data_IF_623149953072
#
_entry.id   IF_623149953072
#
_cell.length_a   1.000
_cell.length_b   1.000
_cell.length_c   1.000
_cell.angle_alpha   90.00
_cell.angle_beta   90.00
_cell.angle_gamma   90.00
#
_symmetry.space_group_name_H-M   'P 1'
#
loop_
_entity.id
_entity.type
_entity.pdbx_description
1 polymer ?
#
# COMPACT_ATOMS: atom_id res chain seq x y z
N UNK A 1 -15.23 -2.99 1.15
CA UNK A 1 -15.93 -2.49 1.47
C UNK A 1 -15.86 -2.64 3.28
N UNK A 2 -14.73 -1.19 3.66
CA UNK A 2 -14.58 -1.06 4.72
C UNK A 2 -13.65 0.36 4.29
N UNK A 3 -14.36 1.36 4.79
CA UNK A 3 -13.59 2.45 3.95
C UNK A 3 -13.22 3.02 5.57
N UNK A 4 -12.32 2.75 5.89
CA UNK A 4 -11.52 3.05 6.90
C UNK A 4 -10.49 4.12 6.86
N UNK A 5 -11.01 5.14 7.11
CA UNK A 5 -10.21 6.64 7.06
C UNK A 5 -8.58 6.28 8.15
N UNK A 6 -7.63 6.87 7.93
CA UNK A 6 -6.54 7.43 8.86
C UNK A 6 -7.49 7.59 10.15
N UNK A 7 -7.94 8.55 10.70
CA UNK A 7 -8.31 9.06 11.87
C UNK A 7 -9.51 8.12 12.38
N UNK A 8 -10.20 7.24 11.90
CA UNK A 8 -10.86 6.22 12.18
C UNK A 8 -10.29 4.94 12.90
N UNK A 9 -8.96 4.65 12.14
CA UNK A 9 -8.29 4.01 12.89
C UNK A 9 -7.41 4.11 13.86
N UNK A 10 -7.61 5.16 14.07
CA UNK A 10 -6.59 6.02 15.39
C UNK A 10 -7.73 5.55 16.44
N UNK A 11 -9.12 6.10 16.44
CA UNK A 11 -10.05 5.89 17.17
C UNK A 11 -10.13 4.40 17.29
N UNK A 12 -10.15 3.13 16.41
CA UNK A 12 -10.20 1.92 17.06
C UNK A 12 -8.84 1.41 17.98
N UNK A 13 -7.81 2.23 17.64
CA UNK A 13 -6.34 1.50 17.99
C UNK A 13 -6.84 2.41 20.06
N UNK A 14 -7.47 3.88 19.98
CA UNK A 14 -7.99 4.04 21.22
C UNK A 14 -8.81 3.52 21.91
N UNK A 15 -9.77 3.07 21.47
CA UNK A 15 -10.65 1.60 21.76
C UNK A 15 -10.29 0.53 22.09
N UNK A 16 -9.79 -0.06 21.20
CA UNK A 16 -8.51 -0.93 21.89
C UNK A 16 -8.05 -0.93 22.77
N UNK A 17 -7.38 -0.26 23.18
CA UNK A 17 -6.39 0.18 24.54
C UNK A 17 -6.98 0.65 25.67
N UNK A 18 -8.54 1.11 25.48
CA UNK A 18 -9.17 1.19 26.45
C UNK A 18 -10.37 0.37 26.94
N UNK A 19 -10.55 -0.59 25.82
CA UNK A 19 -10.70 -2.13 26.35
C UNK A 19 -9.98 -3.16 26.74
N UNK A 20 -8.61 -3.59 26.53
CA UNK A 20 -7.78 -4.10 26.45
C UNK A 20 -6.92 -3.88 27.89
N UNK A 21 -7.26 -2.24 27.80
CA UNK A 21 -6.31 -2.01 29.31
C UNK A 21 -4.65 -1.40 28.50
N UNK A 22 -4.23 -0.14 29.07
CA UNK A 22 -3.23 0.49 28.30
C UNK A 22 -1.99 -0.48 29.52
N UNK A 23 -2.36 -1.25 30.49
CA UNK A 23 -0.97 -1.65 30.71
C UNK A 23 -0.82 -2.89 30.74
N UNK A 24 -1.70 -3.92 29.84
CA UNK A 24 -1.67 -5.31 29.57
C UNK A 24 -1.23 -5.25 27.92
N UNK A 25 -1.71 -4.03 27.16
CA UNK A 25 -1.30 -4.30 25.50
C UNK A 25 0.42 -4.46 25.44
N UNK A 26 1.15 -3.63 26.17
CA UNK A 26 2.35 -4.29 25.77
C UNK A 26 3.04 -5.82 26.21
N UNK A 27 2.06 -6.11 26.93
CA UNK A 27 2.70 -7.38 27.72
C UNK A 27 1.76 -8.42 26.69
N UNK A 28 0.95 -7.98 25.79
CA UNK A 28 0.21 -9.08 24.77
C UNK A 28 1.00 -8.96 23.78
N UNK A 29 1.68 -7.70 23.18
CA UNK A 29 2.62 -6.90 22.46
C UNK A 29 3.91 -8.20 22.05
N UNK A 30 4.36 -7.87 23.19
CA UNK A 30 5.14 -8.97 24.00
C UNK A 30 4.85 -10.02 23.12
N UNK A 31 3.79 -10.77 23.87
CA UNK A 31 4.00 -12.57 23.89
C UNK A 31 3.61 -12.26 22.53
N UNK A 32 2.80 -11.35 21.72
CA UNK A 32 2.85 -12.16 19.61
C UNK A 32 4.22 -11.46 19.16
N UNK A 33 4.85 -10.36 19.66
CA UNK A 33 6.50 -10.25 18.82
C UNK A 33 7.58 -11.63 19.53
N UNK A 34 7.15 -12.18 20.47
CA UNK A 34 7.88 -13.42 20.74
C UNK A 34 7.36 -14.79 19.61
N UNK A 35 6.01 -15.05 19.66
CA UNK A 35 5.18 -15.73 18.81
C UNK A 35 5.57 -15.87 17.17
N UNK A 36 6.01 -14.78 16.76
CA UNK A 36 6.55 -13.73 15.55
C UNK A 36 7.43 -14.50 15.05
N UNK A 37 8.48 -13.98 16.40
CA UNK A 37 9.74 -14.20 16.41
C UNK A 37 10.22 -16.08 16.30
N UNK A 38 9.59 -16.61 16.98
CA UNK A 38 9.91 -18.22 17.15
C UNK A 38 9.46 -18.80 15.40
N UNK A 39 8.27 -18.00 14.92
CA UNK A 39 7.75 -18.95 13.49
C UNK A 39 8.76 -18.40 12.87
N UNK A 40 8.84 -16.91 12.68
CA UNK A 40 10.27 -16.75 12.00
C UNK A 40 11.40 -17.52 12.12
N UNK A 41 11.62 -17.85 13.07
CA UNK A 41 12.78 -18.57 12.79
C UNK A 41 12.54 -20.36 12.88
N UNK A 42 11.47 -21.11 12.84
CA UNK A 42 10.70 -22.00 12.58
C UNK A 42 10.97 -21.71 10.88
N UNK A 43 10.61 -20.92 10.35
CA UNK A 43 10.49 -21.14 8.80
C UNK A 43 11.39 -20.74 8.13
N UNK A 44 12.49 -19.71 8.58
CA UNK A 44 14.27 -20.17 8.43
C UNK A 44 14.53 -21.60 8.43
N UNK A 45 14.34 -22.08 9.56
CA UNK A 45 15.12 -23.33 9.11
C UNK A 45 14.34 -24.25 8.17
N UNK A 46 13.15 -24.47 8.27
CA UNK A 46 12.36 -24.94 6.96
C UNK A 46 12.68 -24.75 5.72
N UNK A 47 12.99 -23.47 5.52
CA UNK A 47 13.39 -23.36 3.99
C UNK A 47 14.83 -23.51 4.40
N UNK A 48 15.72 -23.67 5.24
CA UNK A 48 16.90 -23.92 5.21
C UNK A 48 16.81 -25.74 4.81
N UNK A 49 16.61 -26.58 5.44
CA UNK A 49 16.40 -27.53 5.12
C UNK A 49 15.84 -27.87 3.80
N UNK A 50 14.85 -27.41 3.23
CA UNK A 50 14.12 -28.14 1.88
C UNK A 50 15.02 -27.53 0.57
N UNK A 51 15.55 -26.26 0.86
CA UNK A 51 17.22 -25.94 0.21
C UNK A 51 18.03 -26.74 -0.26
N UNK A 52 18.78 -27.45 1.13
CA UNK A 52 19.60 -28.26 1.43
C UNK A 52 18.80 -29.81 0.37
N UNK A 53 17.58 -29.75 0.91
CA UNK A 53 16.96 -31.42 0.37
C UNK A 53 16.43 -31.82 -1.28
N UNK A 54 16.43 -29.97 -1.84
CA UNK A 54 15.89 -30.10 -3.02
C UNK A 54 17.01 -29.64 -3.87
N UNK A 55 18.24 -29.58 -3.92
CA UNK A 55 19.34 -29.11 -4.53
C UNK A 55 18.92 -27.68 -5.08
N UNK A 56 19.75 -27.59 -6.23
CA UNK A 56 19.66 -25.76 -6.39
C UNK A 56 18.33 -25.60 -7.61
N UNK A 57 17.37 -26.28 -7.82
CA UNK A 57 15.96 -26.50 -8.29
C UNK A 57 15.50 -25.30 -7.60
N UNK A 58 15.50 -25.03 -6.13
CA UNK A 58 15.00 -23.92 -5.39
C UNK A 58 15.36 -22.06 -5.92
N UNK A 59 16.69 -22.54 -6.06
CA UNK A 59 17.20 -20.89 -6.34
C UNK A 59 16.52 -20.03 -7.43
N UNK A 60 15.58 -20.84 -8.00
CA UNK A 60 14.82 -19.65 -8.61
C UNK A 60 13.55 -19.18 -8.18
N UNK A 61 13.57 -19.57 -7.39
CA UNK A 61 12.32 -18.63 -6.52
C UNK A 61 12.96 -17.46 -6.10
N UNK A 62 12.78 -16.57 -6.51
CA UNK A 62 13.36 -14.89 -6.12
C UNK A 62 12.57 -14.41 -4.94
N UNK A 63 12.88 -15.42 -3.89
CA UNK A 63 13.00 -15.00 -2.29
C UNK A 63 13.70 -13.31 -2.33
N UNK A 64 14.38 -12.65 -2.86
CA UNK A 64 14.87 -11.14 -2.76
C UNK A 64 13.86 -10.10 -3.47
N UNK A 65 12.71 -10.73 -4.16
CA UNK A 65 11.73 -9.68 -4.10
C UNK A 65 10.44 -9.46 -2.93
N UNK A 66 10.87 -10.43 -1.63
CA UNK A 66 9.99 -10.44 -0.78
C UNK A 66 10.96 -9.95 0.69
N UNK A 67 12.10 -9.76 0.53
CA UNK A 67 13.01 -8.89 1.59
C UNK A 67 12.48 -7.64 2.18
N UNK A 68 11.44 -7.70 3.55
CA UNK A 68 10.93 -6.58 3.80
C UNK A 68 11.94 -5.33 4.14
N UNK A 69 13.59 -5.68 4.65
CA UNK A 69 14.73 -4.72 4.49
C UNK A 69 15.03 -3.97 3.23
N UNK A 70 14.90 -4.52 2.44
CA UNK A 70 14.78 -3.70 1.06
C UNK A 70 14.03 -2.18 0.65
N UNK A 71 13.13 -2.24 1.62
CA UNK A 71 12.09 -1.22 1.86
C UNK A 71 12.28 -0.75 3.12
N UNK A 72 13.87 0.41 2.49
CA UNK A 72 14.42 1.43 3.80
C UNK A 72 13.30 2.64 3.53
N UNK A 73 12.54 2.98 4.85
CA UNK A 73 11.89 3.88 4.41
C UNK A 73 12.57 5.29 4.26
N UNK A 74 14.19 5.02 5.18
CA UNK A 74 14.57 6.45 4.96
C UNK A 74 15.50 7.09 3.15
N UNK A 75 15.16 5.81 2.68
CA UNK A 75 15.45 6.61 1.24
C UNK A 75 14.18 7.16 0.57
N UNK A 76 13.40 6.70 0.67
CA UNK A 76 11.79 7.36 0.43
C UNK A 76 11.65 8.81 0.75
N UNK A 77 12.24 9.09 2.21
CA UNK A 77 12.31 10.24 2.28
C UNK A 77 13.09 11.28 2.07
N UNK A 78 14.41 10.74 1.57
CA UNK A 78 15.62 11.21 0.82
C UNK A 78 15.38 11.61 -0.59
N UNK A 79 14.50 10.72 -1.48
CA UNK A 79 14.16 10.49 -2.48
C UNK A 79 13.30 12.03 -2.64
N UNK A 80 12.17 12.06 -1.66
CA UNK A 80 11.09 12.88 -1.19
C UNK A 80 11.53 14.43 -1.12
N UNK A 81 12.67 14.64 -0.42
CA UNK A 81 13.18 15.91 0.06
C UNK A 81 14.64 16.50 -1.17
N UNK A 82 14.77 15.03 -1.99
CA UNK A 82 16.06 15.77 -2.98
C UNK A 82 15.47 16.51 -4.24
N UNK A 83 13.88 16.36 -4.49
CA UNK A 83 13.33 16.18 -5.58
C UNK A 83 13.11 18.25 -5.81
N UNK A 84 13.17 19.20 -6.65
CA UNK A 84 13.19 20.75 -5.97
C UNK A 84 12.15 20.36 -6.11
N UNK A 85 11.08 20.92 -5.51
CA UNK A 85 9.39 21.12 -5.55
C UNK A 85 9.77 22.09 -6.93
N UNK A 86 8.62 21.82 -8.09
CA UNK A 86 9.08 23.26 -8.94
C UNK A 86 7.83 24.46 -8.32
N UNK A 87 8.38 25.38 -7.65
CA UNK A 87 7.75 26.11 -7.07
C UNK A 87 6.64 26.90 -7.69
N UNK A 88 5.40 26.88 -7.17
CA UNK A 88 4.48 27.13 -7.84
C UNK A 88 4.03 28.19 -9.16
N UNK A 89 5.44 29.23 -8.93
CA UNK A 89 5.28 29.98 -9.85
C UNK A 89 5.66 29.79 -11.43
N UNK A 90 6.85 28.64 -11.27
CA UNK A 90 7.11 28.34 -12.67
C UNK A 90 5.76 27.45 -13.00
N UNK A 91 4.73 26.94 -12.51
CA UNK A 91 4.07 25.98 -12.73
C UNK A 91 2.66 26.93 -13.75
N UNK A 92 2.48 27.84 -13.18
CA UNK A 92 1.88 29.13 -13.58
C UNK A 92 2.05 29.61 -14.94
N UNK A 93 3.33 29.59 -14.98
CA UNK A 93 3.47 30.51 -16.20
C UNK A 93 3.55 28.97 -17.79
N UNK A 94 4.17 27.79 -17.11
CA UNK A 94 3.99 26.58 -18.04
C UNK A 94 1.97 26.52 -18.73
N UNK A 95 1.27 26.97 -17.33
CA UNK A 95 -0.28 26.69 -17.56
C UNK A 95 -0.47 27.22 -18.68
N UNK A 96 0.15 28.30 -18.76
CA UNK A 96 -0.39 29.49 -19.90
C UNK A 96 0.02 29.93 -21.31
N UNK A 97 0.86 28.76 -21.79
CA UNK A 97 1.15 28.50 -23.11
C UNK A 97 0.43 26.65 -23.39
N UNK A 98 -0.11 26.33 -22.56
CA UNK A 98 -0.60 24.89 -23.26
C UNK A 98 -2.56 25.11 -23.80
N UNK A 99 -2.66 26.14 -23.32
CA UNK A 99 -3.89 26.95 -24.25
C UNK A 99 -4.60 26.85 -25.63
N UNK A 100 -4.10 25.51 -26.55
CA UNK A 100 -4.65 25.35 -27.81
C UNK A 100 -4.53 23.84 -27.95
N UNK A 101 -5.47 23.14 -27.15
CA UNK A 101 -6.10 21.84 -28.18
C UNK A 101 -6.97 21.05 -27.42
N UNK A 102 -8.57 21.59 -27.96
CA UNK A 102 -9.92 20.95 -27.31
C UNK A 102 -9.77 19.31 -27.75
N UNK A 103 -9.42 18.29 -26.80
CA UNK A 103 -9.89 16.91 -27.16
C UNK A 103 -11.51 17.38 -26.07
N UNK A 104 -12.22 15.77 -26.93
CA UNK A 104 -13.61 15.78 -26.40
C UNK A 104 -13.78 15.10 -25.08
N UNK A 105 -14.25 15.88 -24.41
CA UNK A 105 -14.57 15.65 -22.94
C UNK A 105 -15.63 14.61 -22.73
N UNK A 106 -15.27 13.11 -21.59
CA UNK A 106 -16.78 12.53 -21.90
C UNK A 106 -17.55 12.67 -21.34
N UNK A 107 -18.44 12.39 -21.57
CA UNK A 107 -19.69 12.77 -21.36
C UNK A 107 -20.21 11.58 -20.35
N UNK A 108 -20.74 12.58 -19.09
CA UNK A 108 -21.24 12.43 -18.18
C UNK A 108 -22.82 11.61 -18.53
N UNK A 109 -22.88 10.75 -17.77
CA UNK A 109 -24.12 9.83 -17.41
C UNK A 109 -24.93 10.38 -16.82
N UNK A 110 -26.49 11.03 -17.40
CA UNK A 110 -27.35 11.21 -16.72
C UNK A 110 -28.54 10.56 -15.99
N UNK A 111 -28.35 9.75 -14.84
CA UNK A 111 -29.43 8.41 -14.29
C UNK A 111 -31.00 8.83 -14.18
N UNK A 112 -31.20 10.26 -15.04
CA UNK A 112 -32.90 10.78 -15.15
C UNK A 112 -33.32 10.49 -16.27
N UNK A 113 -32.20 9.90 -17.09
CA UNK A 113 -32.43 10.05 -18.66
C UNK A 113 -33.15 8.44 -18.86
N UNK A 114 -34.10 7.82 -19.30
CA UNK A 114 -34.20 6.46 -19.45
C UNK A 114 -33.34 5.92 -20.67
N UNK A 115 -32.50 4.82 -20.60
CA UNK A 115 -31.53 4.98 -21.78
C UNK A 115 -32.72 4.24 -23.05
N UNK A 116 -31.78 5.03 -24.12
CA UNK A 116 -32.77 4.88 -25.42
C UNK A 116 -32.82 3.10 -25.36
N UNK A 117 -33.81 2.86 -26.15
CA UNK A 117 -33.94 1.22 -26.90
C UNK A 117 -33.52 1.35 -28.33
N UNK A 118 -32.30 0.27 -28.20
CA UNK A 118 -31.30 -0.31 -28.67
C UNK A 118 -32.31 -1.07 -29.97
N UNK A 119 -32.74 -1.26 -31.45
CA UNK A 119 -32.94 -2.00 -32.07
C UNK A 119 -32.65 -2.89 -32.39
N UNK A 120 -30.93 -3.25 -32.13
CA UNK A 120 -30.04 -4.48 -33.03
C UNK A 120 -29.67 -4.53 -31.97
N UNK A 121 -30.35 -5.05 -30.70
CA UNK A 121 -29.90 -6.29 -29.78
C UNK A 121 -30.95 -6.87 -29.99
N UNK A 122 -30.50 -8.01 -30.70
CA UNK A 122 -31.53 -9.61 -31.42
C UNK A 122 -30.73 -10.86 -30.40
#
# INVERSE_FOLDING_TARGET
MFDINGYEFIVLLLVAVVVLGPERLPEYAAKLGRLVRQLRVMADGAKAQLKDQMGPEFDDLNWRQYDPRQYDPRRIVREALMDPVPTAAAAATAATDLGAAAGPSPAVHDPVKPTPWDPDAT
#
